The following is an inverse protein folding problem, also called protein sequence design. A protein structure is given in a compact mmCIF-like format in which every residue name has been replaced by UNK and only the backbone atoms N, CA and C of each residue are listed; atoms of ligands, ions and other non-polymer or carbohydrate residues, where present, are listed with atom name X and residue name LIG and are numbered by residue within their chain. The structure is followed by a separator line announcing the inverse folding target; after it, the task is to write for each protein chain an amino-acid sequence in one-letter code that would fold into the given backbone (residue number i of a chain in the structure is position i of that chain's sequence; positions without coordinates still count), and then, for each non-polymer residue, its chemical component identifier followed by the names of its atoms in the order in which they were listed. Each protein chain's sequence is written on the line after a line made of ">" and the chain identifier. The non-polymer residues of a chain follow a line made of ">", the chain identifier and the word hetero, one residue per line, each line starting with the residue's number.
data_IF_889417836057
#
_entry.id   IF_889417836057
#
_cell.length_a   1.000
_cell.length_b   1.000
_cell.length_c   1.000
_cell.angle_alpha   90.00
_cell.angle_beta   90.00
_cell.angle_gamma   90.00
#
_symmetry.space_group_name_H-M   'P 1'
#
loop_
_entity.id
_entity.type
_entity.pdbx_description
1 polymer ?
#
# COMPACT_ATOMS: atom_id res chain seq x y z
N UNK A 1 -6.84 -31.13 12.10
CA UNK A 1 -6.57 -29.81 11.56
C UNK A 1 -7.80 -29.46 12.12
N UNK A 2 -7.94 -28.12 13.34
CA UNK A 2 -8.51 -27.42 14.24
C UNK A 2 -9.57 -26.49 12.93
N UNK A 3 -10.68 -26.22 13.65
CA UNK A 3 -11.78 -25.21 12.72
C UNK A 3 -10.85 -23.91 12.21
N UNK A 4 -9.37 -23.53 13.44
CA UNK A 4 -9.21 -22.08 13.60
C UNK A 4 -7.30 -22.48 13.40
N UNK A 5 -7.41 -23.35 12.60
CA UNK A 5 -5.61 -23.69 12.27
C UNK A 5 -4.95 -24.88 12.07
N UNK A 6 -3.98 -24.43 11.49
CA UNK A 6 -2.92 -25.87 11.64
C UNK A 6 -2.03 -25.71 12.56
N UNK A 7 -1.69 -27.33 13.44
CA UNK A 7 -0.59 -27.09 14.70
C UNK A 7 0.79 -28.11 13.63
N UNK A 8 1.99 -27.31 13.42
CA UNK A 8 2.95 -28.69 13.25
C UNK A 8 3.81 -28.94 14.96
N UNK A 9 3.02 -30.07 15.30
CA UNK A 9 3.28 -30.85 16.62
C UNK A 9 5.01 -31.09 16.68
N UNK A 10 5.76 -31.40 15.57
CA UNK A 10 6.97 -31.68 15.48
C UNK A 10 7.85 -30.46 15.42
N UNK A 11 7.42 -29.33 15.54
CA UNK A 11 7.78 -28.05 15.35
C UNK A 11 7.91 -26.47 16.16
N UNK A 12 6.18 -27.46 17.24
CA UNK A 12 5.79 -26.30 18.33
C UNK A 12 5.10 -25.46 17.30
N UNK A 13 5.44 -25.36 16.48
CA UNK A 13 4.28 -23.73 15.49
C UNK A 13 2.77 -24.22 15.09
N UNK A 14 2.08 -23.31 15.37
CA UNK A 14 0.99 -22.83 15.13
C UNK A 14 0.79 -22.00 13.77
N UNK A 15 -0.17 -22.37 12.86
CA UNK A 15 -0.78 -21.22 11.88
C UNK A 15 -2.36 -21.23 11.83
N UNK A 16 -2.53 -19.90 12.67
CA UNK A 16 -4.15 -19.54 13.12
C UNK A 16 -4.47 -19.10 11.24
N UNK A 17 -5.88 -19.55 10.69
CA UNK A 17 -6.70 -18.95 9.92
C UNK A 17 -7.37 -17.77 10.19
N UNK A 18 -7.30 -17.04 11.20
CA UNK A 18 -8.21 -15.83 11.62
C UNK A 18 -7.88 -14.76 10.58
N UNK A 19 -6.51 -15.02 9.91
CA UNK A 19 -5.53 -13.75 9.39
C UNK A 19 -5.44 -13.74 8.15
N UNK A 20 -5.97 -15.16 7.78
CA UNK A 20 -6.03 -15.51 6.23
C UNK A 20 -7.86 -14.91 5.14
N UNK A 21 -8.39 -14.96 6.14
CA UNK A 21 -9.59 -14.28 5.70
C UNK A 21 -9.80 -13.26 6.24
N UNK A 22 -9.21 -12.40 6.63
CA UNK A 22 -9.32 -10.67 7.23
C UNK A 22 -9.30 -9.71 5.50
N UNK A 23 -10.74 -9.57 5.45
CA UNK A 23 -10.71 -8.25 4.09
C UNK A 23 -9.47 -7.51 4.99
N UNK A 24 -8.54 -7.32 4.11
CA UNK A 24 -7.32 -6.12 3.98
C UNK A 24 -8.70 -5.09 3.56
N UNK A 25 -8.54 -4.18 4.96
CA UNK A 25 -8.99 -2.89 4.61
C UNK A 25 -8.29 -2.03 3.51
N UNK A 26 -9.00 -1.75 2.01
CA UNK A 26 -8.66 -1.12 1.04
C UNK A 26 -8.81 0.56 1.56
N UNK A 27 -7.88 1.09 1.00
CA UNK A 27 -7.70 2.24 0.69
C UNK A 27 -7.36 3.24 -0.91
N UNK A 28 -8.03 4.09 -1.10
CA UNK A 28 -7.55 4.76 -2.06
C UNK A 28 -6.34 4.75 -2.48
N UNK A 29 -5.20 4.16 -2.08
CA UNK A 29 -3.58 4.82 -2.20
C UNK A 29 -3.30 3.47 -2.29
N UNK A 30 -3.80 2.37 -1.49
CA UNK A 30 -3.46 1.02 -1.86
C UNK A 30 -4.24 -0.15 -2.71
N UNK A 31 -5.50 0.65 -3.42
CA UNK A 31 -6.15 0.13 -5.01
C UNK A 31 -5.09 0.93 -6.18
N UNK A 32 -4.79 1.96 -5.87
CA UNK A 32 -4.30 3.02 -6.65
C UNK A 32 -2.38 1.92 -6.94
N UNK A 33 -2.07 1.66 -5.67
CA UNK A 33 -0.65 1.15 -5.98
C UNK A 33 -0.49 -0.57 -6.68
N UNK A 34 -1.59 -1.18 -6.38
CA UNK A 34 -2.35 -2.52 -6.64
C UNK A 34 -2.80 -1.98 -8.44
N UNK A 35 -3.47 -1.25 -8.55
CA UNK A 35 -3.79 -1.42 -10.10
C UNK A 35 -2.97 -1.04 -11.18
N UNK A 36 -1.67 -0.36 -10.49
CA UNK A 36 -0.89 0.40 -11.35
C UNK A 36 0.58 -0.43 -10.37
N UNK A 37 1.00 -1.21 -11.02
CA UNK A 37 2.24 -1.78 -10.50
C UNK A 37 3.51 -1.05 -10.63
N UNK A 38 3.15 -0.72 -12.07
CA UNK A 38 4.52 0.79 -12.39
C UNK A 38 4.67 1.55 -11.86
N UNK A 39 4.26 2.04 -11.04
CA UNK A 39 4.37 3.06 -10.57
C UNK A 39 5.24 2.83 -8.75
N UNK A 40 6.07 3.16 -8.66
CA UNK A 40 6.78 2.79 -7.44
C UNK A 40 6.59 3.93 -6.07
N UNK A 41 6.08 3.31 -5.48
CA UNK A 41 5.81 4.27 -3.95
C UNK A 41 6.84 4.54 -3.50
N UNK A 42 8.13 4.11 -3.75
CA UNK A 42 9.06 5.38 -2.59
C UNK A 42 9.67 5.85 -3.84
N UNK A 43 9.33 5.64 -4.88
CA UNK A 43 9.96 7.06 -5.72
C UNK A 43 8.84 8.13 -5.61
N UNK A 44 7.65 7.89 -5.65
CA UNK A 44 6.39 8.73 -5.68
C UNK A 44 7.00 10.00 -3.47
N UNK A 45 7.25 8.81 -2.70
CA UNK A 45 7.19 9.05 -1.89
C UNK A 45 8.55 10.22 -1.63
N UNK A 46 9.50 9.99 -2.18
CA UNK A 46 10.69 10.67 -2.29
C UNK A 46 10.66 12.19 -2.88
N UNK A 47 9.97 12.22 -4.07
CA UNK A 47 9.11 13.52 -4.73
C UNK A 47 8.52 14.66 -3.92
N UNK A 48 7.46 13.93 -2.97
CA UNK A 48 6.65 14.50 -2.15
C UNK A 48 7.38 15.33 -1.07
N UNK A 49 8.82 14.39 -0.84
CA UNK A 49 9.83 14.24 0.15
C UNK A 49 8.70 14.14 1.65
N UNK A 50 8.43 12.97 1.61
CA UNK A 50 7.96 12.20 2.41
C UNK A 50 9.01 10.87 2.94
N UNK A 51 9.04 10.42 3.95
CA UNK A 51 9.94 9.44 4.51
C UNK A 51 8.76 7.82 3.66
N UNK A 52 9.47 7.06 2.94
CA UNK A 52 9.14 5.31 2.18
C UNK A 52 8.32 4.91 3.60
N UNK A 53 8.64 4.80 4.51
CA UNK A 53 7.86 4.30 5.96
C UNK A 53 6.74 4.98 6.17
N UNK A 54 6.76 6.76 5.71
CA UNK A 54 5.63 7.15 6.55
C UNK A 54 4.40 6.84 4.86
N UNK A 55 5.22 7.04 4.44
CA UNK A 55 4.22 7.01 2.63
C UNK A 55 3.66 5.43 2.87
N UNK A 56 4.23 4.50 2.89
CA UNK A 56 3.97 2.99 3.14
C UNK A 56 2.84 2.73 4.21
N UNK A 57 2.97 3.64 5.64
CA UNK A 57 1.73 3.20 6.49
C UNK A 57 0.56 4.18 5.60
N UNK A 58 0.03 5.20 5.23
CA UNK A 58 -0.35 5.75 4.09
C UNK A 58 -0.93 4.79 3.30
N UNK A 59 -0.30 3.76 2.26
CA UNK A 59 -0.89 3.47 2.04
C UNK A 59 -1.48 2.13 2.22
N UNK A 60 -0.82 2.16 2.81
CA UNK A 60 -1.54 0.25 3.77
C UNK A 60 -2.62 0.79 5.10
N UNK A 61 -2.79 2.25 5.01
CA UNK A 61 -4.07 2.60 5.59
C UNK A 61 -3.77 2.62 7.43
N UNK A 62 -2.80 2.49 7.52
CA UNK A 62 -2.16 2.02 9.17
C UNK A 62 -2.13 3.77 9.78
N UNK A 63 -1.89 4.16 9.01
CA UNK A 63 -2.11 5.95 8.74
C UNK A 63 -2.89 6.32 8.08
N UNK A 64 -3.65 7.30 8.69
CA UNK A 64 -4.31 8.68 7.50
C UNK A 64 -3.83 9.48 7.48
N UNK A 65 -3.67 9.80 6.35
CA UNK A 65 -3.36 11.45 6.19
C UNK A 65 -4.41 12.17 6.08
N UNK A 66 -3.94 13.44 6.58
CA UNK A 66 -4.84 14.52 6.54
C UNK A 66 -5.26 15.32 5.12
N UNK A 67 -6.64 15.39 5.22
CA UNK A 67 -7.37 16.47 3.81
C UNK A 67 -6.26 16.36 2.51
N UNK A 68 -5.50 18.03 3.47
CA UNK A 68 -4.77 18.34 2.59
C UNK A 68 -3.57 17.71 2.16
N UNK A 69 -2.86 16.89 2.77
CA UNK A 69 -2.13 15.84 2.60
C UNK A 69 -2.17 14.49 1.82
N UNK A 70 -3.92 14.46 1.86
CA UNK A 70 -3.55 13.63 0.66
C UNK A 70 -3.99 14.22 -0.67
N UNK A 71 -4.31 15.00 -0.84
CA UNK A 71 -4.41 16.43 -2.17
C UNK A 71 -2.98 16.55 -2.55
N UNK A 72 -2.27 16.57 -1.93
CA UNK A 72 -0.80 16.95 -2.02
C UNK A 72 -0.65 15.49 -3.14
N UNK A 73 -0.83 14.19 -2.15
CA UNK A 73 -0.58 12.64 -2.86
C UNK A 73 -1.16 12.68 -4.36
N UNK A 74 -2.28 12.88 -4.23
CA UNK A 74 -2.80 12.79 -5.26
C UNK A 74 -2.35 13.89 -6.84
N UNK A 75 -2.62 14.81 -6.43
CA UNK A 75 -1.90 16.06 -7.51
C UNK A 75 -0.20 15.68 -8.16
N UNK A 76 0.26 14.96 -6.71
CA UNK A 76 1.96 14.56 -6.99
C UNK A 76 1.79 13.40 -8.27
N UNK A 77 0.94 12.45 -7.74
CA UNK A 77 0.61 11.39 -8.85
C UNK A 77 0.15 11.53 -9.92
N UNK A 78 -1.09 12.72 -10.29
CA UNK A 78 -1.37 13.06 -11.55
C UNK A 78 -0.46 13.60 -12.18
N UNK A 79 0.81 14.96 -11.77
CA UNK A 79 1.75 15.36 -12.31
C UNK A 79 2.58 14.65 -12.75
N UNK A 80 2.83 13.61 -12.09
CA UNK A 80 3.92 12.44 -13.02
C UNK A 80 2.81 11.96 -14.30
N UNK A 81 1.58 11.57 -14.09
CA UNK A 81 1.34 10.87 -14.69
C UNK A 81 0.98 11.74 -16.37
N UNK A 82 1.09 13.03 -16.05
CA UNK A 82 1.03 14.64 -17.33
C UNK A 82 2.48 14.43 -18.06
N UNK A 83 3.45 14.37 -16.71
CA UNK A 83 4.67 14.29 -17.53
C UNK A 83 5.09 13.01 -18.24
N UNK A 84 4.62 11.77 -17.93
CA UNK A 84 4.72 10.15 -19.10
C UNK A 84 3.54 10.63 -19.98
N UNK A 85 3.25 11.40 -19.89
CA UNK A 85 2.48 11.66 -21.68
C UNK A 85 2.82 12.39 -22.69
N UNK A 86 4.12 13.32 -22.07
CA UNK A 86 4.32 13.89 -22.75
C UNK A 86 6.14 13.64 -22.98
N UNK A 87 6.56 12.45 -23.37
CA UNK A 87 7.51 11.25 -23.51
C UNK A 87 7.13 11.05 -25.02
N UNK A 88 7.74 11.57 -26.17
CA UNK A 88 7.68 11.15 -27.23
C UNK A 88 7.77 9.62 -27.70
N UNK A 89 7.19 8.94 -28.79
CA UNK A 89 6.93 7.82 -29.05
C UNK A 89 8.34 7.31 -29.86
#
# INVERSE_FOLDING_TARGET
>A
MSEYGIHWRELDEDLSFEGFFREKKSNLLYDLFIAHPELNASAVARRLGLSQSLFAQYVSGTKKPSKQRFDEIIETIREIGRELMTVPA
#
